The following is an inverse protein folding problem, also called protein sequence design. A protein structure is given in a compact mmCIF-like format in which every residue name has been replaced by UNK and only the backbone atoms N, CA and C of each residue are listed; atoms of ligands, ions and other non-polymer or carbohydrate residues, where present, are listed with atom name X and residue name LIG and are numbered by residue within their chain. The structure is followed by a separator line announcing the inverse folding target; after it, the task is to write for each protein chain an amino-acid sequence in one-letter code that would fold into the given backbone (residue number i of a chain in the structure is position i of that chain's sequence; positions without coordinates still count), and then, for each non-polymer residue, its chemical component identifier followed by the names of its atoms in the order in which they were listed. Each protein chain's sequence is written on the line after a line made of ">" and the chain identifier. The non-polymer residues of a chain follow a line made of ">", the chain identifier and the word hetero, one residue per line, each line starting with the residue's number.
data_IF_557076164922
#
_entry.id   IF_557076164922
#
_cell.length_a   1.000
_cell.length_b   1.000
_cell.length_c   1.000
_cell.angle_alpha   90.00
_cell.angle_beta   90.00
_cell.angle_gamma   90.00
#
_symmetry.space_group_name_H-M   'P 1'
#
loop_
_entity.id
_entity.type
_entity.pdbx_description
1 polymer ?
#
# COMPACT_ATOMS: atom_id res chain seq x y z
N UNK A 1 0.22 96.62 34.72
CA UNK A 1 1.07 95.33 33.83
C UNK A 1 -0.04 94.55 33.52
N UNK A 2 -0.30 94.16 32.15
CA UNK A 2 -1.64 93.25 31.91
C UNK A 2 -0.85 91.90 32.14
N UNK A 3 -1.28 90.89 32.35
CA UNK A 3 -0.59 89.44 32.53
C UNK A 3 -1.74 88.93 31.36
N UNK A 4 -1.11 88.62 29.64
CA UNK A 4 -1.78 87.63 28.99
C UNK A 4 -1.80 86.19 29.20
N UNK A 5 -3.10 86.15 29.60
CA UNK A 5 -2.90 83.86 29.45
C UNK A 5 -3.15 83.40 27.80
N UNK A 6 -2.14 82.76 27.53
CA UNK A 6 -1.89 82.24 26.51
C UNK A 6 -3.00 80.89 26.75
N UNK A 7 -4.28 81.29 25.63
CA UNK A 7 -4.53 79.19 25.20
C UNK A 7 -4.10 78.70 24.45
N UNK A 8 -3.27 78.04 24.79
CA UNK A 8 -2.85 76.61 23.57
C UNK A 8 -3.87 75.62 23.40
N UNK A 9 -4.40 75.74 22.50
CA UNK A 9 -5.30 74.99 21.23
C UNK A 9 -4.07 73.30 21.28
N UNK A 10 -4.42 72.37 21.73
CA UNK A 10 -3.54 71.35 21.17
C UNK A 10 -4.75 70.73 20.47
N UNK A 11 -4.49 70.49 19.11
CA UNK A 11 -5.13 69.51 17.96
C UNK A 11 -4.34 68.40 17.90
N UNK A 12 -5.16 67.26 18.45
CA UNK A 12 -4.67 66.34 18.21
C UNK A 12 -5.16 65.67 16.68
N UNK A 13 -4.48 65.42 16.03
CA UNK A 13 -4.51 64.33 14.63
C UNK A 13 -5.07 63.10 14.60
N UNK A 14 -6.29 62.81 14.94
CA UNK A 14 -6.59 60.85 14.88
C UNK A 14 -6.12 60.71 13.07
N UNK A 15 -4.97 60.13 13.08
CA UNK A 15 -4.85 59.31 12.03
C UNK A 15 -5.38 57.98 12.36
N UNK A 16 -6.83 57.80 11.43
CA UNK A 16 -7.24 56.79 10.55
C UNK A 16 -6.05 55.70 10.22
N UNK A 17 -5.76 55.11 11.17
CA UNK A 17 -5.03 53.80 10.42
C UNK A 17 -6.07 52.69 10.19
N UNK A 18 -6.43 52.34 8.57
CA UNK A 18 -6.86 51.54 7.68
C UNK A 18 -6.57 50.30 7.59
N UNK A 19 -6.64 49.58 8.83
CA UNK A 19 -6.18 48.26 8.96
C UNK A 19 -6.64 47.37 7.38
N UNK A 20 -5.28 47.06 6.80
CA UNK A 20 -6.16 45.83 5.77
C UNK A 20 -6.39 44.68 6.73
N UNK A 21 -7.66 44.07 6.34
CA UNK A 21 -7.53 42.79 6.45
C UNK A 21 -6.48 41.58 6.24
N UNK A 22 -5.89 41.28 7.54
CA UNK A 22 -4.98 39.94 7.94
C UNK A 22 -5.88 39.21 6.69
N UNK A 23 -4.86 38.12 5.82
CA UNK A 23 -5.15 37.63 5.41
C UNK A 23 -4.73 36.46 6.42
N UNK A 24 -5.60 35.71 6.84
CA UNK A 24 -5.47 34.24 7.72
C UNK A 24 -4.84 33.35 6.53
N UNK A 25 -3.66 32.73 7.01
CA UNK A 25 -3.25 31.80 6.57
C UNK A 25 -3.67 30.71 6.28
N UNK A 26 -3.75 30.33 4.96
CA UNK A 26 -4.72 29.81 4.07
C UNK A 26 -4.17 28.28 5.08
N UNK A 27 -5.21 26.89 6.00
CA UNK A 27 -5.03 25.67 6.73
C UNK A 27 -3.92 24.91 6.01
N UNK A 28 -2.95 24.68 6.87
CA UNK A 28 -1.82 23.80 5.75
C UNK A 28 -2.08 22.40 5.19
N UNK A 29 -2.31 23.07 3.82
CA UNK A 29 -2.25 21.46 3.21
C UNK A 29 -2.03 20.06 3.19
N UNK A 30 -2.85 18.89 3.65
CA UNK A 30 -2.33 17.82 4.19
C UNK A 30 -0.84 17.51 3.22
N UNK A 31 -0.19 16.87 4.61
CA UNK A 31 1.40 16.33 3.70
C UNK A 31 1.18 15.22 3.50
N UNK A 32 1.42 14.57 2.21
CA UNK A 32 1.12 13.18 1.60
C UNK A 32 1.58 12.41 3.14
N UNK A 33 0.45 10.68 2.54
CA UNK A 33 0.35 10.21 3.43
C UNK A 33 1.89 9.22 3.23
N UNK A 34 3.15 8.62 4.88
CA UNK A 34 4.15 8.24 4.50
C UNK A 34 3.76 6.30 3.59
N UNK A 35 4.47 6.71 2.49
CA UNK A 35 4.82 5.45 1.78
C UNK A 35 5.49 4.57 2.26
N UNK A 36 5.23 3.29 2.37
CA UNK A 36 5.68 2.05 2.72
C UNK A 36 6.17 1.30 1.09
N UNK A 37 7.33 0.75 1.01
CA UNK A 37 7.43 -0.03 -0.08
C UNK A 37 7.98 -1.47 0.29
N UNK A 38 7.92 -2.63 -0.64
CA UNK A 38 7.99 -3.79 -0.09
C UNK A 38 8.84 -4.51 -1.71
N UNK A 39 10.34 -4.68 -1.48
CA UNK A 39 10.51 -5.09 -2.70
C UNK A 39 10.52 -6.32 -3.02
N UNK A 40 11.01 -7.18 -4.28
CA UNK A 40 10.35 -7.79 -5.25
C UNK A 40 11.42 -9.26 -4.60
N UNK A 41 11.49 -10.66 -5.09
CA UNK A 41 12.51 -11.46 -5.20
C UNK A 41 13.86 -11.02 -5.61
N UNK A 42 14.86 -11.37 -5.02
CA UNK A 42 16.39 -11.41 -5.40
C UNK A 42 16.68 -9.71 -5.33
N UNK A 43 16.02 -8.90 -4.67
CA UNK A 43 16.72 -7.61 -4.17
C UNK A 43 16.38 -7.39 -2.96
N UNK A 44 17.12 -5.73 -2.92
CA UNK A 44 17.26 -5.89 -1.04
C UNK A 44 16.60 -4.17 -0.85
N UNK A 45 16.48 -3.79 0.75
CA UNK A 45 15.92 -2.80 1.12
C UNK A 45 17.02 -1.26 0.79
N UNK A 46 18.09 -1.43 0.39
CA UNK A 46 19.21 -0.37 0.08
C UNK A 46 19.78 -0.42 -1.37
N UNK A 47 18.64 -1.25 -2.28
CA UNK A 47 19.27 -1.33 -3.92
C UNK A 47 19.08 0.25 -4.22
N UNK A 48 20.01 0.55 -5.06
CA UNK A 48 19.60 1.95 -5.67
C UNK A 48 18.75 2.25 -6.47
N UNK A 49 17.63 1.14 -6.83
CA UNK A 49 16.52 1.37 -8.11
C UNK A 49 15.45 1.40 -6.81
N UNK A 50 14.95 1.09 -5.49
CA UNK A 50 14.38 1.59 -4.61
C UNK A 50 14.74 2.92 -3.79
N UNK A 51 15.97 3.39 -3.92
CA UNK A 51 16.47 4.55 -3.39
C UNK A 51 15.74 5.72 -4.56
N UNK A 52 15.98 5.07 -6.08
CA UNK A 52 15.65 6.19 -7.16
C UNK A 52 14.04 6.11 -6.87
N UNK A 53 13.16 5.21 -6.53
CA UNK A 53 11.66 4.99 -6.39
C UNK A 53 11.34 6.18 -5.04
N UNK A 54 12.14 5.73 -3.74
CA UNK A 54 11.62 7.02 -2.77
C UNK A 54 12.03 8.33 -2.85
N UNK A 55 13.20 8.61 -3.76
CA UNK A 55 13.76 10.01 -4.47
C UNK A 55 12.08 10.55 -5.22
N UNK A 56 11.72 9.50 -6.41
CA UNK A 56 10.95 10.00 -7.17
C UNK A 56 9.61 10.39 -6.52
N UNK A 57 9.24 9.72 -5.51
CA UNK A 57 8.07 9.88 -4.71
C UNK A 57 8.31 11.07 -4.15
N UNK A 58 8.88 11.75 -3.36
CA UNK A 58 9.75 12.86 -2.72
C UNK A 58 9.32 13.65 -4.16
N UNK A 59 9.73 13.73 -5.67
CA UNK A 59 9.67 14.54 -5.97
C UNK A 59 8.66 15.06 -6.78
N UNK A 60 7.69 13.60 -6.50
CA UNK A 60 6.45 14.29 -7.20
C UNK A 60 5.33 14.61 -6.29
N UNK A 61 5.61 14.50 -4.41
CA UNK A 61 4.71 14.36 -3.74
C UNK A 61 5.96 14.74 -2.37
N UNK A 62 5.97 16.37 -2.62
CA UNK A 62 6.85 16.97 -1.50
C UNK A 62 6.50 16.75 -0.01
N UNK A 63 7.56 16.56 0.87
CA UNK A 63 6.97 16.12 2.05
C UNK A 63 6.28 14.19 2.54
N UNK A 64 6.32 13.57 1.29
CA UNK A 64 6.25 12.31 1.50
C UNK A 64 7.51 11.66 1.87
N UNK A 65 7.18 10.95 3.58
CA UNK A 65 8.13 9.88 4.20
C UNK A 65 8.00 8.73 3.70
N UNK A 66 9.22 8.25 3.08
CA UNK A 66 9.08 6.94 2.68
C UNK A 66 10.07 6.27 3.26
N UNK A 67 9.10 4.50 3.74
CA UNK A 67 10.36 3.34 4.25
C UNK A 67 10.19 2.33 3.58
N UNK A 68 11.35 1.88 3.19
CA UNK A 68 11.41 0.62 2.37
C UNK A 68 11.63 -0.42 3.48
N UNK A 69 10.67 -1.48 3.41
CA UNK A 69 10.52 -2.74 4.17
C UNK A 69 11.78 -3.47 4.12
N UNK A 70 12.59 -3.81 5.10
CA UNK A 70 13.73 -4.64 5.31
C UNK A 70 13.32 -5.81 6.05
N UNK A 71 13.46 -7.43 6.07
CA UNK A 71 13.74 -8.10 7.35
C UNK A 71 14.76 -8.86 7.90
N UNK A 72 15.85 -7.57 7.54
CA UNK A 72 17.26 -7.57 8.18
C UNK A 72 18.16 -6.02 7.90
N UNK A 73 19.04 -6.30 8.32
CA UNK A 73 19.51 -4.75 8.98
C UNK A 73 20.87 -5.18 7.90
N UNK A 74 21.41 -6.66 7.40
CA UNK A 74 21.81 -7.01 6.68
C UNK A 74 21.67 -7.15 5.36
N UNK A 75 22.14 -6.10 4.27
CA UNK A 75 21.55 -6.20 2.86
C UNK A 75 21.47 -7.05 2.41
N UNK A 76 22.37 -8.37 2.59
CA UNK A 76 22.26 -9.47 2.20
C UNK A 76 21.67 -10.50 2.83
N UNK A 77 21.67 -10.67 4.13
CA UNK A 77 20.77 -11.13 4.33
C UNK A 77 19.21 -11.16 4.30
N UNK A 78 18.67 -9.97 3.91
CA UNK A 78 17.85 -9.13 4.09
C UNK A 78 16.90 -9.98 2.31
N UNK A 79 18.50 -9.38 1.26
CA UNK A 79 18.07 -10.20 -0.27
C UNK A 79 17.90 -11.77 0.14
N UNK A 80 18.63 -12.80 0.89
CA UNK A 80 18.47 -14.22 0.96
C UNK A 80 17.35 -14.77 1.73
N UNK A 81 16.26 -13.43 2.52
CA UNK A 81 14.99 -13.94 2.87
C UNK A 81 13.73 -13.65 2.00
N UNK A 82 14.32 -12.40 1.03
CA UNK A 82 13.54 -12.75 -0.06
C UNK A 82 13.54 -14.58 -1.07
N UNK A 83 14.18 -15.29 -0.82
CA UNK A 83 14.69 -16.52 -1.38
C UNK A 83 13.79 -17.14 0.01
N UNK A 84 14.48 -17.85 0.88
CA UNK A 84 14.15 -18.71 2.14
C UNK A 84 13.54 -17.86 3.59
N UNK A 85 12.88 -18.86 3.84
CA UNK A 85 12.01 -17.99 5.22
C UNK A 85 10.71 -18.62 5.30
N UNK A 86 9.59 -18.15 6.37
CA UNK A 86 8.69 -18.52 6.33
C UNK A 86 7.76 -17.10 6.47
N UNK A 87 6.88 -17.30 4.84
CA UNK A 87 6.32 -15.98 4.65
C UNK A 87 5.13 -14.96 6.00
N UNK A 88 4.84 -16.60 6.29
CA UNK A 88 4.02 -16.20 7.61
C UNK A 88 4.51 -15.53 8.64
N UNK A 89 5.71 -15.62 8.98
CA UNK A 89 6.73 -14.97 10.03
C UNK A 89 7.52 -14.10 9.69
N UNK A 90 7.99 -13.52 8.35
CA UNK A 90 8.25 -12.17 7.76
C UNK A 90 7.06 -11.32 8.03
N UNK A 91 5.88 -11.73 7.35
CA UNK A 91 4.39 -10.76 7.98
C UNK A 91 4.51 -10.49 8.87
N UNK A 92 4.33 -11.37 9.85
CA UNK A 92 3.99 -10.84 11.28
C UNK A 92 5.38 -10.09 11.93
N UNK A 93 6.91 -10.43 11.56
CA UNK A 93 7.54 -9.50 12.15
C UNK A 93 7.40 -7.95 11.45
N UNK A 94 7.32 -7.83 9.59
CA UNK A 94 6.54 -6.48 9.34
C UNK A 94 5.43 -6.14 10.14
N UNK A 95 4.51 -6.76 11.03
CA UNK A 95 3.41 -5.91 10.95
C UNK A 95 3.94 -5.17 12.74
N UNK A 96 4.95 -6.16 13.00
CA UNK A 96 5.43 -5.82 14.34
C UNK A 96 6.43 -4.33 14.29
N UNK A 97 7.10 -4.62 12.96
CA UNK A 97 8.26 -3.32 12.83
C UNK A 97 7.35 -1.87 12.50
N UNK A 98 6.64 -2.26 11.92
CA UNK A 98 5.64 -1.05 11.41
C UNK A 98 4.86 -0.57 11.92
N UNK A 99 4.07 -1.34 13.33
CA UNK A 99 3.23 -1.03 14.42
C UNK A 99 4.42 0.27 15.55
N UNK A 100 5.39 -0.64 15.81
CA UNK A 100 6.10 -0.07 16.31
C UNK A 100 7.32 1.24 15.99
N UNK A 101 7.15 1.50 14.75
CA UNK A 101 7.86 2.30 13.89
C UNK A 101 7.35 3.80 14.40
N UNK A 102 8.01 4.96 14.40
CA UNK A 102 8.36 6.15 15.56
C UNK A 102 7.72 6.85 14.33
N UNK A 103 7.64 7.18 13.16
CA UNK A 103 6.66 7.91 12.35
C UNK A 103 5.24 7.00 12.05
N UNK A 104 5.69 6.01 11.05
CA UNK A 104 4.33 5.51 10.50
C UNK A 104 3.57 4.95 11.43
N UNK A 105 4.22 4.52 12.81
CA UNK A 105 3.12 4.28 13.97
C UNK A 105 1.57 5.42 14.37
N UNK A 106 2.34 6.30 14.21
CA UNK A 106 1.57 7.74 14.23
C UNK A 106 0.78 8.35 13.20
N UNK A 107 1.23 7.66 11.86
CA UNK A 107 0.62 8.05 10.67
C UNK A 107 -1.27 7.68 11.22
N UNK A 108 -1.93 8.64 10.61
CA UNK A 108 -3.68 8.60 10.16
C UNK A 108 -3.74 7.34 9.57
N UNK A 109 -3.00 6.85 8.48
CA UNK A 109 -2.91 5.76 7.62
C UNK A 109 -1.41 6.22 6.91
N UNK A 110 -1.36 4.76 6.31
CA UNK A 110 -0.42 4.78 5.41
C UNK A 110 -0.74 4.49 4.15
N UNK A 111 0.37 4.70 2.86
CA UNK A 111 0.44 4.24 1.62
C UNK A 111 1.28 3.67 1.59
N UNK A 112 0.90 2.01 0.44
CA UNK A 112 1.65 0.43 0.13
C UNK A 112 1.92 0.10 -1.66
N UNK A 113 3.16 0.44 -1.57
CA UNK A 113 3.79 0.04 -2.93
C UNK A 113 4.59 -0.81 -2.68
N UNK A 114 4.21 -1.78 -3.93
CA UNK A 114 4.95 -3.62 -3.55
C UNK A 114 5.19 -4.10 -5.37
N UNK A 115 6.48 -4.33 -5.18
CA UNK A 115 7.26 -4.64 -6.46
C UNK A 115 7.23 -6.38 -6.60
N UNK A 116 6.56 -6.80 -7.76
CA UNK A 116 6.89 -8.33 -7.57
C UNK A 116 5.99 -9.21 -6.74
N UNK A 117 6.88 -9.90 -6.12
CA UNK A 117 6.23 -10.62 -4.82
C UNK A 117 5.54 -10.11 -3.49
N UNK A 118 6.64 -8.92 -3.26
CA UNK A 118 6.39 -7.66 -1.97
C UNK A 118 4.66 -7.14 -2.23
N UNK A 119 3.64 -7.29 -3.38
CA UNK A 119 2.82 -6.53 -3.06
C UNK A 119 1.85 -7.68 -3.05
N UNK A 120 1.84 -9.13 -2.61
CA UNK A 120 1.31 -9.62 -2.26
C UNK A 120 1.76 -10.14 -0.74
N UNK A 121 3.05 -9.58 -0.48
CA UNK A 121 3.36 -9.69 0.81
C UNK A 121 2.36 -8.19 1.40
N UNK A 122 2.48 -7.17 0.85
CA UNK A 122 1.70 -6.21 1.16
C UNK A 122 0.62 -6.16 1.52
N UNK A 123 -0.34 -6.80 0.60
CA UNK A 123 -1.72 -7.49 0.60
C UNK A 123 -1.66 -8.40 2.28
N UNK A 124 -1.14 -9.34 2.20
CA UNK A 124 -0.80 -10.11 3.39
C UNK A 124 -0.94 -9.15 4.70
N UNK A 125 0.14 -8.33 4.45
CA UNK A 125 0.04 -7.67 5.92
C UNK A 125 -1.41 -6.38 6.07
N UNK A 126 -2.28 -5.69 5.04
CA UNK A 126 -3.39 -5.85 4.84
C UNK A 126 -4.56 -6.46 5.37
N UNK A 127 -4.13 -7.80 4.99
CA UNK A 127 -5.15 -9.00 5.37
C UNK A 127 -4.70 -9.12 6.88
N UNK A 128 -4.00 -9.45 7.62
CA UNK A 128 -3.34 -9.78 8.55
C UNK A 128 -3.25 -8.93 9.93
N UNK A 129 -2.65 -8.17 9.55
CA UNK A 129 -2.86 -7.04 10.63
C UNK A 129 -3.59 -5.42 10.26
N UNK A 130 -2.89 -4.98 9.21
CA UNK A 130 -3.25 -3.38 9.16
C UNK A 130 -3.25 -2.35 9.97
N UNK A 131 -2.02 -2.62 10.62
CA UNK A 131 -2.04 -1.34 11.79
C UNK A 131 -0.11 -1.09 11.48
N UNK A 132 0.03 0.06 11.30
CA UNK A 132 -0.66 1.13 10.67
C UNK A 132 -1.71 0.94 9.82
N UNK A 133 -3.18 1.52 9.74
CA UNK A 133 -3.49 1.00 8.19
C UNK A 133 -3.86 1.58 7.07
N UNK A 134 -3.28 0.53 5.66
CA UNK A 134 -3.22 1.04 4.75
C UNK A 134 -4.49 1.89 3.84
N UNK A 135 -3.87 3.04 3.55
CA UNK A 135 -5.03 3.97 2.38
C UNK A 135 -5.61 3.39 1.20
N UNK A 136 -4.25 3.44 0.41
CA UNK A 136 -3.65 2.84 -0.96
C UNK A 136 -3.22 1.84 -1.19
N UNK A 137 -2.87 1.08 -1.48
CA UNK A 137 -2.34 -0.12 -2.23
C UNK A 137 -1.93 -0.19 -3.43
N UNK A 138 -0.86 -0.08 -4.11
CA UNK A 138 -0.25 -0.27 -5.20
C UNK A 138 0.36 -1.31 -5.77
N UNK A 139 0.42 -2.03 -6.81
CA UNK A 139 1.59 -3.28 -6.88
C UNK A 139 1.73 -3.41 -8.41
N UNK A 140 2.79 -3.92 -8.60
CA UNK A 140 3.73 -3.75 -10.00
C UNK A 140 3.96 -5.45 -10.30
N UNK A 141 3.38 -5.99 -11.03
CA UNK A 141 3.98 -7.51 -11.71
C UNK A 141 3.56 -8.31 -10.40
N UNK A 142 2.80 -8.04 -9.66
CA UNK A 142 2.81 -9.16 -8.50
C UNK A 142 1.63 -10.38 -8.90
N UNK A 143 1.88 -11.50 -8.03
CA UNK A 143 1.25 -12.63 -8.15
C UNK A 143 0.23 -12.99 -7.16
N UNK A 144 -1.21 -12.36 -7.25
CA UNK A 144 -1.73 -12.46 -6.58
C UNK A 144 -2.44 -13.61 -6.46
N UNK A 145 -2.69 -14.24 -7.44
CA UNK A 145 -3.35 -15.85 -7.71
C UNK A 145 -2.44 -16.65 -7.70
N UNK A 146 -0.98 -16.47 -7.18
CA UNK A 146 0.09 -17.24 -7.33
C UNK A 146 0.61 -17.74 -8.58
N UNK A 147 1.73 -18.18 -8.47
CA UNK A 147 2.62 -18.78 -9.85
C UNK A 147 2.32 -20.27 -10.09
N UNK A 148 1.89 -20.67 -10.92
CA UNK A 148 1.91 -22.18 -11.64
C UNK A 148 3.34 -22.56 -11.98
N UNK A 149 4.40 -22.13 -12.32
CA UNK A 149 5.37 -22.23 -12.43
C UNK A 149 6.88 -21.48 -12.27
N UNK A 150 8.01 -21.82 -11.69
CA UNK A 150 8.86 -21.04 -11.16
C UNK A 150 9.74 -20.88 -12.78
N UNK A 151 10.07 -19.72 -12.90
CA UNK A 151 11.24 -19.37 -14.00
C UNK A 151 12.09 -20.12 -13.82
N UNK A 152 12.93 -20.26 -14.73
CA UNK A 152 14.43 -20.68 -14.98
C UNK A 152 15.63 -19.43 -14.83
N UNK A 153 16.15 -19.98 -13.68
CA UNK A 153 17.14 -19.56 -13.34
C UNK A 153 18.37 -18.81 -14.22
N UNK A 154 18.94 -17.47 -14.57
CA UNK A 154 20.11 -17.20 -14.62
C UNK A 154 21.17 -18.19 -14.59
N UNK A 155 22.00 -18.56 -15.20
CA UNK A 155 23.06 -19.49 -15.50
C UNK A 155 23.94 -19.22 -13.92
N UNK A 156 24.20 -17.56 -13.71
CA UNK A 156 25.44 -17.64 -12.76
C UNK A 156 24.03 -17.31 -10.91
N UNK A 157 22.97 -17.34 -11.29
CA UNK A 157 21.77 -17.03 -10.14
C UNK A 157 21.86 -18.59 -9.05
N UNK A 158 23.39 -18.65 -8.55
CA UNK A 158 23.34 -19.80 -7.87
C UNK A 158 22.73 -20.03 -6.86
N UNK A 159 21.79 -19.30 -6.03
CA UNK A 159 21.18 -19.08 -4.75
C UNK A 159 19.73 -19.29 -5.47
N UNK A 160 19.49 -18.68 -6.22
CA UNK A 160 18.02 -19.16 -6.87
C UNK A 160 18.16 -20.85 -7.55
N UNK A 161 19.18 -21.25 -8.40
CA UNK A 161 19.27 -22.74 -8.34
C UNK A 161 19.21 -23.33 -7.36
N UNK A 162 19.36 -23.21 -6.04
CA UNK A 162 19.19 -23.38 -5.06
C UNK A 162 17.78 -24.20 -4.81
N UNK A 163 17.29 -22.54 -4.86
CA UNK A 163 15.69 -22.14 -4.54
C UNK A 163 15.08 -23.74 -5.17
N UNK A 164 15.15 -23.56 -6.51
CA UNK A 164 14.79 -24.75 -7.76
C UNK A 164 14.96 -25.70 -7.79
N UNK A 165 16.29 -26.04 -7.06
CA UNK A 165 16.68 -27.64 -6.83
C UNK A 165 15.90 -28.21 -5.25
N UNK A 166 15.38 -27.19 -4.67
CA UNK A 166 14.50 -27.79 -3.23
C UNK A 166 13.26 -27.94 -3.85
N UNK A 167 12.20 -27.09 -4.78
CA UNK A 167 10.98 -27.43 -5.50
C UNK A 167 11.18 -28.80 -5.92
N UNK A 168 12.06 -29.22 -7.02
CA UNK A 168 12.07 -30.73 -7.58
C UNK A 168 11.55 -31.74 -6.75
N UNK A 169 11.89 -31.65 -5.38
CA UNK A 169 11.73 -32.43 -4.16
C UNK A 169 10.33 -33.13 -3.95
N UNK A 170 10.04 -32.37 -3.19
CA UNK A 170 8.15 -32.00 -2.75
C UNK A 170 7.97 -30.47 -2.31
N UNK A 171 7.28 -30.04 -3.11
CA UNK A 171 6.89 -28.66 -3.02
C UNK A 171 6.30 -28.20 -1.68
N UNK A 172 5.19 -29.68 -1.39
CA UNK A 172 4.39 -29.49 -0.53
C UNK A 172 5.13 -30.04 1.03
N UNK A 173 5.73 -30.61 1.16
CA UNK A 173 6.52 -30.73 2.49
C UNK A 173 6.31 -29.48 3.52
N UNK A 174 6.06 -29.90 4.52
CA UNK A 174 6.30 -28.76 5.71
C UNK A 174 7.29 -28.21 5.79
N UNK A 175 8.88 -28.69 5.51
CA UNK A 175 10.29 -27.93 5.55
C UNK A 175 9.83 -27.22 4.02
N UNK A 176 9.44 -27.43 2.80
CA UNK A 176 9.62 -26.33 1.68
C UNK A 176 8.53 -25.21 2.47
N UNK A 177 7.41 -25.92 2.48
CA UNK A 177 6.33 -24.65 2.96
C UNK A 177 6.75 -23.44 4.10
N UNK A 178 7.47 -24.30 5.09
CA UNK A 178 8.14 -23.44 5.91
C UNK A 178 10.06 -22.29 5.07
N UNK A 179 10.31 -22.73 4.07
CA UNK A 179 11.66 -22.84 4.24
C UNK A 179 12.08 -21.76 2.92
N UNK A 180 10.71 -21.95 2.01
CA UNK A 180 11.29 -21.48 0.71
C UNK A 180 10.14 -20.65 0.26
N UNK A 181 10.70 -19.54 0.30
CA UNK A 181 9.58 -18.29 0.39
C UNK A 181 8.64 -18.59 -1.29
N UNK A 182 8.77 -18.62 -2.72
CA UNK A 182 8.30 -19.14 -3.68
C UNK A 182 7.44 -20.00 -4.36
N UNK A 183 7.72 -21.24 -2.72
CA UNK A 183 7.35 -22.10 -2.86
C UNK A 183 5.70 -21.75 -2.11
N UNK A 184 5.65 -21.17 -1.41
CA UNK A 184 4.56 -20.62 -0.44
C UNK A 184 3.76 -19.51 -0.71
N UNK A 185 3.71 -19.36 -2.48
CA UNK A 185 2.76 -18.86 -3.40
C UNK A 185 2.73 -19.31 -4.53
N UNK A 186 3.73 -20.48 -4.58
CA UNK A 186 2.93 -21.42 -5.38
C UNK A 186 1.86 -21.88 -5.50
N UNK A 187 0.98 -21.91 -6.79
CA UNK A 187 -0.10 -22.13 -6.82
C UNK A 187 -0.16 -23.72 -7.88
N UNK A 188 -0.65 -25.03 -7.57
CA UNK A 188 -1.04 -26.13 -7.98
C UNK A 188 -2.26 -26.04 -8.10
N UNK A 189 -2.43 -26.23 -9.49
CA UNK A 189 -3.99 -25.65 -10.20
C UNK A 189 -4.87 -27.15 -10.78
N UNK A 190 -6.02 -27.72 -10.54
CA UNK A 190 -6.91 -28.55 -11.16
C UNK A 190 -6.49 -28.37 -12.37
N UNK A 191 -5.96 -29.22 -13.51
CA UNK A 191 -5.65 -28.84 -15.18
C UNK A 191 -6.88 -28.62 -16.07
N UNK A 192 -7.90 -29.50 -15.18
CA UNK A 192 -9.52 -29.05 -16.04
C UNK A 192 -10.04 -28.15 -15.81
N UNK A 193 -10.06 -27.60 -14.75
CA UNK A 193 -11.24 -26.69 -13.87
C UNK A 193 -10.35 -25.20 -13.52
N UNK A 194 -8.86 -24.95 -13.58
CA UNK A 194 -7.92 -24.09 -13.41
C UNK A 194 -8.12 -23.68 -11.81
N UNK A 195 -8.84 -24.31 -10.97
CA UNK A 195 -9.00 -24.46 -9.38
C UNK A 195 -7.75 -24.70 -8.74
N UNK A 196 -7.11 -24.36 -7.49
CA UNK A 196 -6.48 -24.90 -6.54
C UNK A 196 -6.48 -26.27 -6.10
N UNK A 197 -5.58 -26.99 -6.33
CA UNK A 197 -5.44 -28.42 -6.64
C UNK A 197 -5.66 -28.76 -4.87
N UNK A 198 -5.76 -30.07 -4.07
CA UNK A 198 -6.05 -30.62 -2.97
C UNK A 198 -4.69 -30.34 -2.31
N UNK A 199 -3.54 -30.69 -2.81
CA UNK A 199 -2.28 -30.12 -1.95
C UNK A 199 -2.07 -28.89 -1.67
N UNK A 200 -2.31 -27.84 -2.59
CA UNK A 200 -2.00 -26.90 -2.49
C UNK A 200 -3.06 -26.38 -1.34
N UNK A 201 -4.91 -26.44 -1.33
CA UNK A 201 -5.37 -26.13 -0.15
C UNK A 201 -5.08 -26.79 1.01
N UNK A 202 -4.27 -27.70 1.21
CA UNK A 202 -3.97 -28.21 1.82
C UNK A 202 -2.35 -27.97 2.81
N UNK A 203 -1.82 -27.52 1.74
CA UNK A 203 -0.61 -27.26 2.43
C UNK A 203 0.14 -26.17 2.25
N UNK A 204 -0.20 -25.12 1.78
CA UNK A 204 0.14 -23.74 1.06
C UNK A 204 0.52 -22.69 2.59
N UNK A 205 1.22 -22.74 2.97
CA UNK A 205 1.54 -21.71 3.94
C UNK A 205 0.81 -20.24 3.83
N UNK A 206 0.93 -19.92 2.93
CA UNK A 206 0.43 -18.25 2.49
C UNK A 206 -0.47 -18.08 1.37
N UNK A 207 -0.36 -18.79 0.20
CA UNK A 207 -1.55 -18.24 -0.95
C UNK A 207 -2.70 -18.88 -0.35
N UNK A 208 -2.63 -19.86 -0.59
CA UNK A 208 -4.15 -20.49 0.61
C UNK A 208 -4.88 -19.67 1.26
N UNK A 209 -4.33 -19.66 2.32
CA UNK A 209 -4.55 -18.39 3.69
C UNK A 209 -4.95 -17.06 3.27
N UNK A 210 -4.24 -16.78 2.85
CA UNK A 210 -4.58 -15.52 2.22
C UNK A 210 -5.51 -14.90 1.27
N UNK A 211 -5.52 -15.73 0.21
CA UNK A 211 -6.46 -16.01 -0.65
C UNK A 211 -8.14 -16.39 -0.15
N UNK A 212 -8.00 -16.66 1.35
CA UNK A 212 -8.97 -17.56 1.78
C UNK A 212 -10.15 -18.90 1.45
N UNK A 213 -8.94 -19.52 0.60
CA UNK A 213 -9.30 -20.31 -0.26
C UNK A 213 -10.11 -21.62 0.95
N UNK A 214 -9.78 -22.00 1.64
CA UNK A 214 -10.18 -22.93 3.05
C UNK A 214 -11.64 -22.82 2.56
N UNK A 215 -11.90 -23.66 3.52
CA UNK A 215 -13.60 -24.24 3.51
C UNK A 215 -13.39 -22.81 4.67
N UNK A 216 -12.85 -23.02 5.83
CA UNK A 216 -12.91 -21.80 6.98
C UNK A 216 -12.66 -20.46 6.34
N UNK A 217 -12.92 -19.29 6.45
CA UNK A 217 -13.33 -17.88 6.00
C UNK A 217 -13.03 -17.04 7.11
N UNK A 218 -11.75 -16.41 6.94
CA UNK A 218 -11.25 -15.56 8.02
C UNK A 218 -11.87 -14.41 7.68
N UNK A 219 -12.76 -13.69 8.78
CA UNK A 219 -13.44 -12.68 7.74
C UNK A 219 -12.41 -10.87 8.64
N UNK A 220 -11.50 -11.09 9.35
CA UNK A 220 -11.14 -10.12 9.36
C UNK A 220 -10.36 -9.93 7.95
N UNK A 221 -9.86 -10.68 7.05
CA UNK A 221 -9.18 -10.07 5.74
C UNK A 221 -9.85 -9.55 5.15
N UNK A 222 -11.05 -9.92 4.94
CA UNK A 222 -12.13 -9.19 4.14
C UNK A 222 -12.59 -7.97 4.50
N UNK A 223 -12.31 -7.89 5.69
CA UNK A 223 -12.83 -6.55 6.69
C UNK A 223 -11.74 -5.42 6.29
N UNK A 224 -10.89 -5.69 6.40
CA UNK A 224 -9.35 -5.35 6.32
C UNK A 224 -9.01 -4.83 4.71
N UNK A 225 -9.15 -5.26 3.54
CA UNK A 225 -8.94 -5.32 2.21
C UNK A 225 -9.94 -4.36 2.29
N UNK A 226 -11.54 -4.67 2.18
CA UNK A 226 -12.88 -3.46 2.35
C UNK A 226 -12.27 -2.44 3.17
N UNK A 227 -11.28 -1.84 3.74
CA UNK A 227 -11.32 -0.26 4.28
C UNK A 227 -10.22 0.12 3.61
N UNK A 228 -9.34 -0.11 2.12
CA UNK A 228 -8.54 0.08 1.30
C UNK A 228 -9.88 1.20 1.06
N UNK A 229 -8.68 2.73 0.08
CA UNK A 229 -9.55 3.34 -0.54
C UNK A 229 -9.18 2.70 -1.95
N UNK A 230 -8.05 2.85 -2.54
CA UNK A 230 -8.15 2.32 -3.71
C UNK A 230 -7.04 1.11 -3.92
N UNK A 231 -7.38 -0.12 -4.44
CA UNK A 231 -6.27 -1.43 -4.48
C UNK A 231 -5.99 -1.49 -6.21
N UNK A 232 -4.63 -0.61 -6.56
CA UNK A 232 -4.40 -0.84 -7.93
C UNK A 232 -3.58 -1.80 -8.55
N UNK A 233 -3.71 -2.40 -9.27
CA UNK A 233 -3.10 -3.80 -9.71
C UNK A 233 -2.47 -3.40 -11.38
N UNK A 234 -0.81 -3.10 -11.14
CA UNK A 234 -0.37 -3.08 -13.05
C UNK A 234 -0.14 -4.63 -13.01
N UNK A 235 -0.10 -5.28 -13.98
CA UNK A 235 0.26 -6.34 -14.85
C UNK A 235 1.09 -6.11 -16.25
N UNK A 236 2.19 -6.38 -15.94
CA UNK A 236 3.08 -5.84 -17.22
C UNK A 236 2.78 -6.91 -18.22
N UNK A 237 2.63 -6.01 -19.92
CA UNK A 237 1.92 -6.79 -21.18
C UNK A 237 2.63 -7.77 -21.60
N UNK A 238 4.18 -7.96 -21.37
CA UNK A 238 5.21 -8.63 -22.12
C UNK A 238 5.41 -9.56 -20.81
N UNK A 239 4.77 -9.49 -19.49
CA UNK A 239 5.36 -10.73 -18.29
C UNK A 239 5.83 -11.60 -18.29
N UNK A 240 6.85 -12.33 -18.85
CA UNK A 240 7.26 -13.62 -18.72
C UNK A 240 7.93 -14.36 -17.28
N UNK A 241 8.02 -13.83 -16.69
CA UNK A 241 8.24 -13.98 -15.33
C UNK A 241 6.88 -14.56 -14.34
N UNK A 242 6.00 -13.82 -14.24
CA UNK A 242 4.89 -14.07 -13.53
C UNK A 242 3.96 -15.07 -14.62
N UNK A 243 4.19 -16.63 -14.05
CA UNK A 243 3.07 -17.35 -14.63
C UNK A 243 2.30 -17.31 -14.41
N UNK A 244 0.50 -17.78 -14.70
CA UNK A 244 0.50 -16.55 -15.63
C UNK A 244 0.32 -15.31 -15.20
N UNK A 245 0.90 -14.31 -16.10
CA UNK A 245 0.63 -13.01 -15.81
C UNK A 245 -0.61 -12.51 -15.34
N UNK A 246 -1.80 -13.05 -15.52
CA UNK A 246 -2.80 -12.29 -15.05
C UNK A 246 -3.06 -12.61 -13.56
N UNK A 247 -2.80 -13.72 -12.97
CA UNK A 247 -2.23 -13.65 -11.55
C UNK A 247 -2.39 -12.36 -10.97
N UNK A 248 -1.35 -11.69 -11.40
CA UNK A 248 -1.73 -9.82 -10.94
C UNK A 248 -2.83 -9.19 -11.06
N UNK A 249 -3.84 -9.54 -11.72
CA UNK A 249 -4.99 -9.50 -11.57
C UNK A 249 -6.24 -10.21 -10.91
N UNK A 250 -5.58 -11.51 -9.89
CA UNK A 250 -6.60 -12.41 -9.56
C UNK A 250 -7.24 -13.28 -10.08
N UNK A 251 -6.55 -12.70 -11.69
CA UNK A 251 -7.28 -13.77 -12.57
C UNK A 251 -6.80 -15.28 -12.40
N UNK A 252 -7.72 -16.43 -12.78
CA UNK A 252 -7.92 -17.93 -13.30
C UNK A 252 -7.54 -18.39 -14.83
N UNK A 253 -6.14 -19.21 -14.89
CA UNK A 253 -6.06 -19.47 -15.99
C UNK A 253 -6.09 -20.99 -16.34
N UNK A 254 -6.60 -21.35 -17.14
CA UNK A 254 -6.82 -23.35 -17.02
C UNK A 254 -5.60 -23.92 -17.83
N UNK A 255 -5.06 -24.71 -17.68
CA UNK A 255 -3.92 -24.71 -18.14
C UNK A 255 -3.42 -25.40 -19.49
N UNK A 256 -4.69 -25.75 -19.20
CA UNK A 256 -5.34 -27.25 -20.96
C UNK A 256 -5.16 -26.14 -22.22
N UNK A 257 -6.74 -25.50 -21.92
CA UNK A 257 -7.28 -24.45 -22.45
C UNK A 257 -6.80 -23.28 -22.55
N UNK A 258 -5.74 -22.30 -21.93
CA UNK A 258 -5.42 -21.52 -21.50
C UNK A 258 -6.36 -20.50 -21.67
N UNK A 259 -7.85 -20.67 -21.24
CA UNK A 259 -8.68 -19.96 -21.30
C UNK A 259 -9.14 -19.10 -19.80
N UNK A 260 -8.79 -18.00 -19.51
CA UNK A 260 -9.10 -16.82 -18.47
C UNK A 260 -10.05 -16.73 -18.13
N UNK A 261 -10.34 -16.65 -16.73
CA UNK A 261 -11.25 -16.32 -15.67
C UNK A 261 -10.83 -15.24 -15.32
N UNK A 262 -11.77 -14.01 -15.47
CA UNK A 262 -11.39 -12.63 -14.71
C UNK A 262 -11.98 -12.87 -12.85
N UNK A 263 -11.22 -11.84 -12.35
CA UNK A 263 -11.79 -12.27 -11.09
C UNK A 263 -13.13 -11.53 -10.91
N UNK A 264 -13.97 -10.89 -11.49
CA UNK A 264 -15.34 -10.61 -10.86
C UNK A 264 -16.35 -11.74 -11.84
N UNK A 265 -15.67 -13.13 -12.35
CA UNK A 265 -16.20 -14.03 -12.84
C UNK A 265 -16.03 -15.47 -11.41
N UNK A 266 -15.19 -15.17 -10.58
CA UNK A 266 -14.72 -16.16 -9.48
C UNK A 266 -15.39 -16.15 -8.73
N UNK A 267 -15.53 -17.33 -7.74
CA UNK A 267 -16.27 -17.65 -6.89
C UNK A 267 -15.99 -16.88 -5.32
N UNK A 268 -14.30 -16.42 -5.18
CA UNK A 268 -13.61 -15.52 -4.27
C UNK A 268 -14.28 -14.26 -4.34
N UNK A 269 -14.00 -14.06 -5.68
CA UNK A 269 -15.24 -12.15 -5.41
C UNK A 269 -16.58 -12.41 -5.48
N UNK A 270 -17.16 -13.56 -5.82
CA UNK A 270 -18.96 -13.62 -6.03
C UNK A 270 -19.14 -13.68 -3.91
N UNK A 271 -18.38 -14.21 -3.65
CA UNK A 271 -18.70 -14.59 -2.06
C UNK A 271 -18.12 -13.67 -1.41
N UNK A 272 -17.24 -12.73 -1.88
CA UNK A 272 -16.52 -12.07 -1.17
C UNK A 272 -15.36 -11.99 -0.36
N UNK A 273 -14.58 -13.30 -0.22
CA UNK A 273 -13.71 -13.55 0.79
C UNK A 273 -12.90 -13.29 1.04
N UNK A 274 -12.38 -12.53 0.36
CA UNK A 274 -11.11 -11.47 1.06
C UNK A 274 -11.54 -9.86 0.73
N UNK A 275 -13.15 -9.62 0.98
CA UNK A 275 -13.37 -8.12 0.52
C UNK A 275 -13.47 -7.24 -0.68
N UNK A 276 -12.85 -8.63 -1.62
CA UNK A 276 -12.66 -7.43 -3.16
C UNK A 276 -13.94 -7.09 -3.57
N UNK A 277 -15.22 -7.64 -3.46
CA UNK A 277 -16.32 -7.06 -4.09
C UNK A 277 -16.83 -5.91 -3.54
N UNK A 278 -16.80 -5.90 -2.26
CA UNK A 278 -16.96 -4.67 -1.43
C UNK A 278 -16.02 -3.41 -1.81
N UNK A 279 -14.63 -4.01 -1.98
CA UNK A 279 -13.85 -2.80 -2.79
C UNK A 279 -14.36 -2.08 -3.96
N UNK A 280 -14.32 -3.02 -5.10
CA UNK A 280 -14.95 -2.51 -5.96
C UNK A 280 -16.01 -1.86 -6.27
N UNK A 281 -17.32 -2.07 -5.55
CA UNK A 281 -18.42 -1.65 -5.02
C UNK A 281 -18.47 0.03 -4.71
N UNK A 282 -17.15 0.48 -4.18
CA UNK A 282 -16.72 1.75 -4.10
C UNK A 282 -16.14 2.35 -4.94
N UNK A 283 -15.41 1.92 -5.82
CA UNK A 283 -14.60 1.63 -7.00
C UNK A 283 -13.00 1.51 -6.49
N UNK A 284 -13.01 1.10 -5.44
CA UNK A 284 -11.78 0.74 -4.87
C UNK A 284 -10.87 -0.15 -5.48
N UNK A 285 -11.39 -1.07 -6.41
CA UNK A 285 -10.17 -2.15 -7.58
C UNK A 285 -9.99 -1.19 -9.00
N UNK A 286 -8.70 -1.30 -9.12
CA UNK A 286 -8.21 -0.53 -9.99
C UNK A 286 -7.15 -1.57 -10.86
N UNK A 287 -7.31 -2.02 -12.16
CA UNK A 287 -6.70 -3.01 -13.07
C UNK A 287 -5.87 -1.86 -14.13
N UNK A 288 -4.68 -1.91 -14.06
CA UNK A 288 -3.31 -0.97 -14.88
C UNK A 288 -2.65 -2.35 -15.73
N UNK A 289 -2.25 -1.94 -17.09
CA UNK A 289 -1.47 -2.78 -18.16
C UNK A 289 -0.09 -1.78 -18.15
N UNK A 290 0.75 -2.60 -17.70
CA UNK A 290 2.14 -1.38 -17.86
C UNK A 290 3.21 -2.23 -19.39
N UNK A 291 3.43 -1.46 -20.13
CA UNK A 291 4.13 -1.51 -21.26
C UNK A 291 5.30 -2.75 -20.57
N UNK A 292 5.83 -2.91 -21.46
CA UNK A 292 7.35 -4.31 -21.15
C UNK A 292 7.27 -5.20 -20.36
N UNK A 293 8.33 -5.67 -20.26
CA UNK A 293 8.63 -7.12 -19.11
C UNK A 293 8.50 -6.95 -18.12
N UNK A 294 8.55 -7.92 -17.39
CA UNK A 294 8.55 -7.85 -16.00
C UNK A 294 9.64 -6.82 -15.42
N UNK A 295 8.85 -5.92 -14.41
CA UNK A 295 9.84 -4.64 -13.23
C UNK A 295 10.33 -3.75 -14.16
N UNK A 296 10.21 -3.80 -15.62
CA UNK A 296 10.74 -2.83 -17.07
C UNK A 296 9.82 -1.32 -16.28
N UNK A 297 9.98 -0.82 -15.33
CA UNK A 297 9.37 0.10 -15.14
C UNK A 297 10.28 1.35 -15.28
N UNK A 298 8.89 2.46 -15.73
CA UNK A 298 9.57 3.77 -16.45
C UNK A 298 9.35 4.99 -15.46
N UNK A 299 10.03 5.47 -15.03
CA UNK A 299 10.16 7.21 -14.45
C UNK A 299 8.70 7.73 -14.73
N UNK A 300 8.12 8.03 -16.12
CA UNK A 300 7.06 8.39 -15.96
C UNK A 300 5.66 7.62 -15.73
N UNK A 301 5.60 6.17 -15.74
CA UNK A 301 4.59 5.21 -14.95
C UNK A 301 4.89 5.51 -13.21
N UNK A 302 5.58 5.38 -12.81
CA UNK A 302 6.03 5.77 -11.40
C UNK A 302 5.34 6.70 -10.93
N UNK A 303 5.81 8.03 -11.77
CA UNK A 303 5.46 9.58 -11.45
C UNK A 303 4.17 9.79 -11.87
N UNK A 304 3.07 8.99 -12.83
CA UNK A 304 1.83 8.79 -12.69
C UNK A 304 0.95 8.06 -11.89
N UNK A 305 1.41 7.04 -11.17
CA UNK A 305 1.02 6.45 -10.59
C UNK A 305 1.59 7.14 -8.85
N UNK A 306 2.45 8.33 -8.67
CA UNK A 306 2.45 8.82 -7.21
C UNK A 306 1.68 9.72 -7.52
N UNK A 307 1.36 10.80 -8.56
CA UNK A 307 0.53 11.72 -8.54
C UNK A 307 -1.11 11.56 -8.89
N UNK A 308 -1.39 10.17 -8.70
CA UNK A 308 -2.73 9.66 -8.65
C UNK A 308 -3.25 8.97 -7.66
N UNK A 309 -2.17 8.10 -7.28
CA UNK A 309 -2.72 7.73 -5.89
C UNK A 309 -2.22 7.97 -4.46
N UNK A 310 -0.83 8.71 -4.83
CA UNK A 310 -0.15 9.03 -3.15
C UNK A 310 0.67 10.66 -2.94
N UNK A 311 -0.89 11.14 -3.66
CA UNK A 311 -0.73 12.40 -3.60
C UNK A 311 -1.35 13.20 -2.15
N UNK A 312 -1.57 14.46 -1.61
CA UNK A 312 -2.23 14.70 -0.56
C UNK A 312 -3.93 14.21 -1.08
N UNK A 313 -4.89 14.18 -0.13
CA UNK A 313 -5.70 14.19 -0.25
C UNK A 313 -6.92 15.21 -0.20
N UNK A 314 -7.28 15.53 -1.11
CA UNK A 314 -8.16 17.26 -1.00
C UNK A 314 -9.35 16.76 -0.38
N UNK A 315 -9.86 15.86 0.02
CA UNK A 315 -11.14 15.14 0.69
C UNK A 315 -10.58 15.34 2.11
N UNK A 316 -9.73 14.80 2.54
CA UNK A 316 -9.50 15.00 4.05
C UNK A 316 -8.84 16.33 4.33
N UNK A 317 -8.39 16.92 3.31
CA UNK A 317 -8.37 18.80 3.85
C UNK A 317 -9.92 19.35 3.62
N UNK A 318 -10.73 19.05 3.14
CA UNK A 318 -12.10 19.46 3.57
C UNK A 318 -12.64 19.40 4.28
N UNK A 319 -12.43 17.87 5.42
CA UNK A 319 -13.20 17.57 6.45
C UNK A 319 -12.52 17.24 7.85
N UNK A 320 -11.52 18.31 7.25
CA UNK A 320 -10.62 18.96 8.87
C UNK A 320 -10.91 20.25 8.55
N UNK A 321 -11.40 21.12 7.12
CA UNK A 321 -12.06 22.26 7.39
C UNK A 321 -12.83 22.32 7.75
N UNK A 322 -14.06 21.35 7.87
CA UNK A 322 -15.22 21.59 7.90
C UNK A 322 -15.04 20.84 9.73
N UNK A 323 -14.01 20.10 9.86
CA UNK A 323 -13.99 20.12 11.66
C UNK A 323 -13.49 21.36 12.66
N UNK A 324 -12.55 22.35 12.30
CA UNK A 324 -12.43 23.06 12.45
C UNK A 324 -13.14 24.17 12.81
N UNK A 325 -13.96 24.60 11.66
CA UNK A 325 -14.74 25.64 11.40
C UNK A 325 -16.18 25.56 12.59
N UNK A 326 -16.23 24.14 12.83
CA UNK A 326 -18.02 23.71 13.70
C UNK A 326 -17.03 24.03 15.41
N UNK A 327 -15.93 23.97 15.36
CA UNK A 327 -15.36 24.20 16.97
C UNK A 327 -14.85 26.05 17.05
N UNK A 328 -14.77 26.25 16.01
CA UNK A 328 -14.75 27.90 16.37
C UNK A 328 -16.41 28.34 16.06
N UNK A 329 -17.09 28.19 15.67
CA UNK A 329 -18.45 28.54 16.01
C UNK A 329 -18.76 28.10 17.29
N UNK A 330 -18.81 26.77 17.78
CA UNK A 330 -18.97 26.43 19.03
C UNK A 330 -18.36 27.79 20.11
N UNK A 331 -17.08 27.59 20.08
CA UNK A 331 -16.39 28.87 20.94
C UNK A 331 -17.11 30.32 20.72
N UNK A 332 -17.24 30.40 19.31
CA UNK A 332 -18.13 31.92 19.61
C UNK A 332 -19.83 31.96 20.07
N UNK A 333 -20.10 30.80 20.24
CA UNK A 333 -21.64 31.10 21.07
C UNK A 333 -21.30 30.74 22.89
N UNK A 334 -20.17 30.64 23.37
CA UNK A 334 -20.19 30.51 24.71
C UNK A 334 -19.76 31.95 24.91
N UNK A 335 -18.63 32.43 24.21
CA UNK A 335 -18.46 34.12 24.43
C UNK A 335 -19.25 35.23 24.60
N UNK A 336 -20.72 34.76 23.96
CA UNK A 336 -21.71 35.30 23.79
C UNK A 336 -22.95 35.57 24.80
N UNK A 337 -23.12 35.58 26.02
CA UNK A 337 -24.06 36.12 27.04
C UNK A 337 -24.01 36.40 28.45
N UNK A 338 -23.68 37.83 28.79
CA UNK A 338 -24.17 38.05 30.11
C UNK A 338 -24.28 39.79 29.81
N UNK A 339 -25.49 40.26 29.69
CA UNK A 339 -25.91 41.56 30.15
C UNK A 339 -25.96 41.47 31.40
N UNK A 340 -25.12 42.38 31.89
CA UNK A 340 -25.61 43.26 33.36
C UNK A 340 -26.69 44.50 33.14
N UNK A 341 -28.00 43.72 33.36
CA UNK A 341 -28.47 45.21 33.73
C UNK A 341 -29.65 44.86 35.23
N UNK A 342 -29.82 45.40 36.28
CA UNK A 342 -30.34 45.54 37.77
C UNK A 342 -29.90 44.99 38.70
#
# INVERSE_FOLDING_TARGET
>A
MLAIISFVLCISNLASSSALPATSPSPPKSSPLPLVVWHGLGDNYAADGLTMVGKLAQKVNPGTYVHIIRLDEDVSADRGATFFGNLTEQIAQVCEDLAAHPVLSKARAINALGFSQGGQFLRGYVERCNSPSVQNLVTFGSQHNGISRFQDCAATDWLCKAAIGLLRTNTWSTFIQNRLVPAQYYREVNETTGLGGDQYLKYSNFLADINNERAAKNKTYAANIAKLRKFVMYVFEDDTTVIPKESGWFAEVNATTQAMTPLRNRTLYNEDWIGLKKLDEKDGLVFRTAPGPHMELSDEMLEEAFKQYFGPDPEADEMDDWVLVDQEHDRAHIDGSMPQDL
#
